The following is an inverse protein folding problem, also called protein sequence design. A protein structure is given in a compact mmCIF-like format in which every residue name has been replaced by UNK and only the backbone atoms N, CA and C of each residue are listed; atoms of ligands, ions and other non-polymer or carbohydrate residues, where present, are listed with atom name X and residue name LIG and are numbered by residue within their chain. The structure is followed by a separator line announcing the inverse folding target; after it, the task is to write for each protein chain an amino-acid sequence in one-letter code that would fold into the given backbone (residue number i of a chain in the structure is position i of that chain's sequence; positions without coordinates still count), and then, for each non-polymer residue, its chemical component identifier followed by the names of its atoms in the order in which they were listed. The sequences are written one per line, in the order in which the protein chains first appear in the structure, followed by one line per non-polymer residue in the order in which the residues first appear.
data_IF_786716145759
#
_entry.id   IF_786716145759
#
_cell.length_a   1.000
_cell.length_b   1.000
_cell.length_c   1.000
_cell.angle_alpha   90.00
_cell.angle_beta   90.00
_cell.angle_gamma   90.00
#
_symmetry.space_group_name_H-M   'P 1'
#
loop_
_entity.id
_entity.type
_entity.pdbx_description
1 polymer ?
#
# COMPACT_ATOMS: atom_id res chain seq x y z
N UNK A 1 13.64 -7.57 -14.81
CA UNK A 1 13.54 -6.22 -14.15
C UNK A 1 14.54 -5.33 -14.78
N UNK A 2 15.95 -5.69 -15.38
CA UNK A 2 17.00 -5.56 -15.38
C UNK A 2 16.98 -4.29 -16.66
N UNK A 3 15.95 -4.85 -17.06
CA UNK A 3 15.73 -4.13 -18.49
C UNK A 3 14.27 -2.89 -18.19
N UNK A 4 13.98 -3.22 -17.42
CA UNK A 4 13.30 -1.77 -16.80
C UNK A 4 14.18 -0.26 -15.77
N UNK A 5 15.00 -1.04 -15.73
CA UNK A 5 15.88 -0.17 -15.00
C UNK A 5 16.93 0.48 -15.82
N UNK A 6 17.03 0.02 -16.81
CA UNK A 6 17.78 0.59 -17.88
C UNK A 6 16.87 1.76 -19.29
N UNK A 7 15.34 1.55 -18.34
CA UNK A 7 14.74 2.64 -19.63
C UNK A 7 15.10 3.94 -19.14
N UNK A 8 14.54 5.00 -20.08
CA UNK A 8 14.95 6.34 -20.04
C UNK A 8 13.64 6.89 -18.32
N UNK A 9 14.55 7.97 -17.56
CA UNK A 9 13.55 8.27 -16.57
C UNK A 9 11.91 8.91 -16.53
N UNK A 10 11.94 8.99 -17.82
CA UNK A 10 10.24 9.14 -17.87
C UNK A 10 9.21 8.06 -18.49
N UNK A 11 10.19 7.23 -19.45
CA UNK A 11 9.41 6.21 -19.75
C UNK A 11 8.95 5.30 -18.37
N UNK A 12 9.71 4.91 -17.40
CA UNK A 12 9.35 4.66 -15.67
C UNK A 12 8.73 5.40 -15.38
N UNK A 13 8.67 6.62 -15.12
CA UNK A 13 7.69 7.40 -14.47
C UNK A 13 6.35 6.88 -15.38
N UNK A 14 6.29 6.69 -16.79
CA UNK A 14 5.08 6.55 -17.62
C UNK A 14 4.25 5.52 -17.21
N UNK A 15 5.26 4.22 -16.57
CA UNK A 15 4.93 3.22 -16.88
C UNK A 15 4.17 3.16 -15.32
N UNK A 16 5.00 3.74 -14.23
CA UNK A 16 4.05 3.72 -13.16
C UNK A 16 2.72 4.18 -13.03
N UNK A 17 2.76 5.40 -13.59
CA UNK A 17 1.62 6.40 -13.86
C UNK A 17 0.27 5.28 -14.19
N UNK A 18 0.91 4.61 -15.61
CA UNK A 18 -0.21 3.44 -16.13
C UNK A 18 -0.65 2.43 -15.14
N UNK A 19 0.28 1.97 -14.48
CA UNK A 19 0.26 0.98 -13.21
C UNK A 19 -0.80 1.39 -12.09
N UNK A 20 -0.93 2.95 -11.89
CA UNK A 20 -1.33 3.51 -10.71
C UNK A 20 -2.71 3.71 -11.00
N UNK A 21 -3.38 4.06 -12.43
CA UNK A 21 -4.40 4.07 -13.04
C UNK A 21 -5.23 2.96 -12.96
N UNK A 22 -4.40 1.84 -13.70
CA UNK A 22 -5.11 0.63 -13.55
C UNK A 22 -5.47 -0.47 -12.04
N UNK A 23 -4.76 0.32 -11.17
CA UNK A 23 -5.00 -0.23 -9.68
C UNK A 23 -6.78 -0.10 -9.37
N UNK A 24 -7.26 0.81 -9.99
CA UNK A 24 -8.42 1.55 -9.69
C UNK A 24 -9.45 1.42 -10.85
N UNK A 25 -9.08 0.41 -12.24
CA UNK A 25 -9.50 0.08 -13.09
C UNK A 25 -11.12 -1.09 -12.40
N UNK A 26 -12.31 -0.93 -12.95
CA UNK A 26 -13.04 -1.83 -12.53
C UNK A 26 -13.35 -3.21 -13.18
N UNK A 27 -12.22 -3.33 -14.12
CA UNK A 27 -12.34 -4.53 -14.72
C UNK A 27 -10.75 -5.32 -13.42
N UNK A 28 -11.36 -6.65 -12.89
CA UNK A 28 -10.23 -7.30 -12.19
C UNK A 28 -9.17 -7.73 -12.28
N UNK A 29 -9.15 -8.23 -13.89
CA UNK A 29 -8.02 -8.46 -14.74
C UNK A 29 -7.43 -7.67 -14.81
N UNK A 30 -7.20 -6.69 -15.76
CA UNK A 30 -6.34 -5.33 -15.28
C UNK A 30 -6.14 -4.93 -14.27
N UNK A 31 -6.78 -4.66 -13.15
CA UNK A 31 -6.55 -4.58 -11.78
C UNK A 31 -5.49 -5.68 -11.27
N UNK A 32 -5.89 -6.84 -11.62
CA UNK A 32 -4.51 -8.12 -10.84
C UNK A 32 -3.04 -7.56 -11.93
N UNK A 33 -3.20 -7.61 -12.72
CA UNK A 33 -1.99 -7.42 -13.99
C UNK A 33 -1.37 -6.10 -13.04
N UNK A 34 -1.75 -5.02 -12.86
CA UNK A 34 -1.43 -3.58 -12.19
C UNK A 34 -0.92 -4.33 -11.05
N UNK A 35 -1.54 -4.80 -10.01
CA UNK A 35 -0.95 -5.44 -8.97
C UNK A 35 0.33 -6.54 -8.84
N UNK A 36 0.42 -7.31 -9.43
CA UNK A 36 1.40 -8.00 -9.74
C UNK A 36 3.08 -7.35 -10.64
N UNK A 37 2.20 -6.92 -11.56
CA UNK A 37 3.59 -5.69 -11.73
C UNK A 37 3.80 -4.62 -11.05
N UNK A 38 2.97 -4.13 -9.63
CA UNK A 38 4.00 -3.28 -9.13
C UNK A 38 4.34 -3.91 -7.52
N UNK A 39 3.66 -4.95 -7.41
CA UNK A 39 4.49 -6.39 -6.74
C UNK A 39 5.92 -6.62 -7.04
N UNK A 40 6.58 -6.89 -8.61
CA UNK A 40 8.01 -6.77 -8.71
C UNK A 40 7.89 -5.82 -8.62
N UNK A 41 7.71 -4.34 -9.09
CA UNK A 41 8.86 -3.23 -8.96
C UNK A 41 8.96 -2.70 -7.05
N UNK A 42 7.73 -3.03 -6.76
CA UNK A 42 8.43 -2.91 -5.31
C UNK A 42 9.46 -3.61 -4.72
N UNK A 43 9.42 -5.06 -4.93
CA UNK A 43 9.95 -6.24 -4.67
C UNK A 43 11.49 -5.85 -5.17
N UNK A 44 11.73 -5.23 -6.16
CA UNK A 44 12.98 -5.00 -6.78
C UNK A 44 13.35 -4.22 -6.19
N UNK A 45 12.57 -2.65 -5.78
CA UNK A 45 13.27 -1.76 -4.85
C UNK A 45 13.94 -1.80 -3.75
N UNK A 46 12.87 -2.85 -2.65
CA UNK A 46 13.24 -3.25 -1.36
C UNK A 46 14.38 -3.92 -1.41
N UNK A 47 14.66 -4.72 -2.47
CA UNK A 47 16.02 -5.68 -2.75
C UNK A 47 16.93 -4.95 -3.18
N UNK A 48 16.58 -3.68 -3.26
CA UNK A 48 18.20 -2.90 -3.74
C UNK A 48 18.40 -2.25 -2.66
N UNK A 49 17.74 -1.64 -2.23
CA UNK A 49 17.85 -0.74 -0.98
C UNK A 49 18.77 -1.47 0.07
N UNK A 50 18.10 -2.96 0.14
CA UNK A 50 18.38 -3.67 1.21
C UNK A 50 19.91 -3.90 0.82
N UNK A 51 20.34 -4.41 -0.43
CA UNK A 51 21.72 -4.35 -0.25
C UNK A 51 23.04 -3.71 -0.84
N UNK A 52 22.31 -2.16 -0.89
CA UNK A 52 22.90 -0.62 -0.86
C UNK A 52 23.98 -1.04 0.50
N UNK A 53 23.07 -1.02 1.66
CA UNK A 53 24.02 -1.05 2.91
C UNK A 53 24.99 -2.44 3.03
N UNK A 54 25.39 -3.32 2.46
CA UNK A 54 26.60 -4.50 2.67
C UNK A 54 27.01 -4.13 0.93
N UNK A 55 28.38 -3.29 1.20
CA UNK A 55 29.77 -3.12 0.16
C UNK A 55 29.72 -4.15 -0.56
N UNK A 56 29.54 -3.60 -1.66
CA UNK A 56 30.17 -3.98 -3.03
C UNK A 56 29.92 -4.73 -5.07
N UNK A 57 29.69 -4.00 -5.61
CA UNK A 57 30.57 -4.74 -7.01
C UNK A 57 30.09 -3.62 -7.98
N UNK A 58 31.06 -3.04 -9.15
CA UNK A 58 30.85 -1.78 -9.59
C UNK A 58 30.65 -1.64 -10.80
N UNK A 59 29.57 -2.41 -11.62
CA UNK A 59 28.82 -2.72 -12.83
C UNK A 59 27.43 -2.91 -12.94
N UNK A 60 27.14 -3.60 -12.63
CA UNK A 60 26.05 -4.25 -12.35
C UNK A 60 24.81 -2.77 -11.41
N UNK A 61 25.64 -2.66 -10.43
CA UNK A 61 25.23 -1.35 -9.18
C UNK A 61 24.84 -0.89 -10.12
N UNK A 62 25.41 0.10 -11.35
CA UNK A 62 25.54 1.41 -11.89
C UNK A 62 24.14 1.61 -12.71
N UNK A 63 22.97 0.37 -13.23
CA UNK A 63 22.13 0.83 -13.84
C UNK A 63 20.66 0.97 -12.97
N UNK A 64 20.85 0.13 -11.58
CA UNK A 64 20.36 -0.52 -10.75
C UNK A 64 20.55 0.68 -9.85
N UNK A 65 21.07 1.35 -9.56
CA UNK A 65 21.20 2.72 -8.98
C UNK A 65 20.37 4.32 -9.57
N UNK A 66 20.54 3.67 -11.16
CA UNK A 66 19.36 4.69 -11.64
C UNK A 66 18.01 5.17 -11.13
N UNK A 67 17.48 3.69 -11.49
CA UNK A 67 15.95 3.91 -11.08
C UNK A 67 16.06 3.58 -9.67
N UNK A 68 16.62 3.52 -8.47
CA UNK A 68 16.13 3.63 -7.20
C UNK A 68 16.51 5.25 -7.35
N UNK A 69 17.65 6.20 -7.81
CA UNK A 69 17.96 7.14 -7.57
C UNK A 69 16.42 7.94 -8.05
N UNK A 70 16.14 7.89 -9.27
CA UNK A 70 14.73 8.59 -9.65
C UNK A 70 13.60 8.17 -8.58
N UNK A 71 13.23 7.25 -8.36
CA UNK A 71 12.85 6.87 -6.81
C UNK A 71 13.20 7.60 -5.70
N UNK A 72 14.28 8.18 -5.64
CA UNK A 72 14.56 8.74 -4.38
C UNK A 72 14.70 10.52 -4.50
N UNK A 73 14.72 10.58 -6.12
CA UNK A 73 14.20 11.99 -6.35
C UNK A 73 12.94 12.00 -6.43
N UNK A 74 12.09 11.09 -6.58
CA UNK A 74 10.48 11.56 -6.87
C UNK A 74 9.69 10.41 -5.61
N UNK A 75 10.12 10.83 -4.51
CA UNK A 75 9.36 9.27 -3.28
C UNK A 75 7.61 9.85 -3.32
N UNK A 76 7.06 10.76 -3.81
CA UNK A 76 5.89 10.89 -4.09
C UNK A 76 5.09 9.95 -5.03
N UNK A 77 5.55 9.77 -5.88
CA UNK A 77 4.92 8.51 -6.90
C UNK A 77 4.69 7.19 -5.98
N UNK A 78 5.72 6.88 -5.47
CA UNK A 78 5.59 6.31 -4.13
C UNK A 78 4.59 5.89 -3.55
N UNK A 79 4.56 6.95 -2.78
CA UNK A 79 3.62 7.55 -1.67
C UNK A 79 2.00 7.51 -1.89
N UNK A 80 1.74 8.35 -3.52
CA UNK A 80 0.67 8.44 -4.41
C UNK A 80 0.00 6.90 -4.71
N UNK A 81 0.81 5.87 -4.94
CA UNK A 81 0.58 4.43 -4.89
C UNK A 81 -0.21 3.84 -3.64
N UNK A 82 1.15 4.05 -2.82
CA UNK A 82 0.76 3.48 -1.22
C UNK A 82 -0.78 4.27 -0.70
N UNK A 83 -0.99 5.25 -1.17
CA UNK A 83 -2.14 6.41 -0.85
C UNK A 83 -3.15 5.43 -1.30
N UNK A 84 -3.37 5.42 -2.58
CA UNK A 84 -4.28 4.77 -3.37
C UNK A 84 -4.65 3.49 -2.72
N UNK A 85 -3.48 2.82 -2.80
CA UNK A 85 -4.03 1.31 -2.63
C UNK A 85 -4.51 1.22 -1.24
N UNK A 86 -3.68 1.85 -0.42
CA UNK A 86 -4.33 1.72 0.81
C UNK A 86 -6.20 2.52 0.88
N UNK A 87 -6.08 3.65 0.31
CA UNK A 87 -8.23 4.15 0.01
C UNK A 87 -8.44 2.88 -0.79
N UNK A 88 -8.28 2.35 -1.76
CA UNK A 88 -9.20 1.30 -2.61
C UNK A 88 -9.15 0.14 -1.25
N UNK A 89 -8.41 -0.36 -0.53
CA UNK A 89 -9.19 -1.34 0.61
C UNK A 89 -9.99 -0.89 1.88
N UNK A 90 -9.46 0.44 2.26
CA UNK A 90 -10.39 1.05 2.94
C UNK A 90 -11.61 1.67 2.68
N UNK A 91 -12.23 2.35 1.70
CA UNK A 91 -13.24 3.38 1.42
C UNK A 91 -14.16 2.12 -0.27
N UNK A 92 -13.56 1.47 -0.32
CA UNK A 92 -14.31 0.62 -1.65
C UNK A 92 -14.41 -0.64 -1.15
N UNK A 93 -14.99 -1.23 -2.77
CA UNK A 93 -15.71 -2.84 -2.85
C UNK A 93 -14.14 -3.07 -3.34
N UNK A 94 -13.12 -3.35 -2.42
CA UNK A 94 -12.10 -4.03 -3.23
C UNK A 94 -11.87 -5.94 -3.34
N UNK A 95 -12.30 -5.80 -4.43
CA UNK A 95 -12.51 -7.05 -5.08
C UNK A 95 -11.41 -8.11 -4.85
N UNK A 96 -10.05 -6.82 -5.45
CA UNK A 96 -8.65 -7.91 -5.54
C UNK A 96 -7.91 -7.93 -4.30
N UNK A 97 -8.60 -7.68 -2.93
CA UNK A 97 -7.98 -7.69 -1.93
C UNK A 97 -6.49 -8.73 -2.06
N UNK A 98 -6.68 -9.72 -1.85
CA UNK A 98 -5.73 -10.92 -2.23
C UNK A 98 -4.32 -10.47 -3.05
N UNK A 99 -4.52 -9.82 -4.51
CA UNK A 99 -3.56 -9.56 -5.16
C UNK A 99 -2.74 -8.35 -4.91
N UNK A 100 -3.86 -7.05 -4.37
CA UNK A 100 -3.80 -5.61 -3.56
C UNK A 100 -2.76 -5.62 -2.74
N UNK A 101 -3.00 -7.13 -1.48
CA UNK A 101 -2.16 -7.04 0.02
C UNK A 101 -0.48 -7.10 -0.53
N UNK A 102 0.06 -7.92 -1.44
CA UNK A 102 1.41 -7.95 -1.35
C UNK A 102 1.77 -6.81 -2.21
N UNK A 103 1.49 -6.06 -3.07
CA UNK A 103 2.07 -4.46 -3.79
C UNK A 103 2.00 -3.74 -2.48
N UNK A 104 1.35 -3.51 -1.43
CA UNK A 104 0.35 -3.31 -0.36
C UNK A 104 2.15 -3.02 0.42
N UNK A 105 1.97 -4.10 1.18
CA UNK A 105 3.20 -4.29 1.96
C UNK A 105 4.75 -4.11 1.51
N UNK A 106 4.46 -4.39 0.15
CA UNK A 106 5.94 -3.67 -0.47
C UNK A 106 5.85 -2.25 -0.21
N UNK A 107 4.75 -1.45 -0.64
CA UNK A 107 4.77 -0.02 -0.50
C UNK A 107 5.01 0.28 0.62
N UNK A 108 4.39 0.04 1.58
CA UNK A 108 4.80 0.26 3.06
C UNK A 108 5.88 0.34 4.03
N UNK A 109 6.89 -1.06 3.61
CA UNK A 109 7.64 -1.05 4.07
C UNK A 109 8.96 -0.23 3.28
N UNK A 110 8.90 0.16 1.64
CA UNK A 110 9.45 1.40 1.59
C UNK A 110 9.21 2.49 1.76
N UNK A 111 8.23 2.99 2.85
CA UNK A 111 7.98 4.17 2.90
C UNK A 111 7.20 4.03 3.64
N UNK A 112 8.06 3.50 5.48
CA UNK A 112 7.34 3.54 6.82
C UNK A 112 6.95 4.60 7.75
N UNK A 113 7.57 5.87 7.03
CA UNK A 113 7.61 7.15 7.49
C UNK A 113 6.15 7.58 7.09
N UNK A 114 5.78 8.08 5.65
CA UNK A 114 5.03 8.69 5.20
C UNK A 114 3.78 7.35 6.06
N UNK A 115 3.88 6.05 5.67
CA UNK A 115 2.24 5.27 6.31
C UNK A 115 2.23 5.46 7.55
N UNK A 116 3.06 6.15 8.82
CA UNK A 116 2.48 6.38 9.66
C UNK A 116 1.95 7.49 9.79
N UNK A 117 2.17 8.55 9.12
CA UNK A 117 1.58 9.84 8.70
C UNK A 117 0.11 9.59 7.86
N UNK A 118 0.49 8.73 7.26
CA UNK A 118 -1.30 8.67 6.54
C UNK A 118 -1.87 7.83 7.49
N UNK A 119 -1.52 7.07 7.98
CA UNK A 119 -2.23 6.44 9.11
C UNK A 119 -2.87 7.37 10.12
N UNK A 120 -1.65 8.26 11.00
CA UNK A 120 -1.80 9.17 11.69
C UNK A 120 -3.30 10.33 11.38
N UNK A 121 -3.32 10.11 9.75
CA UNK A 121 -4.40 11.20 9.10
C UNK A 121 -5.73 10.98 9.15
N UNK A 122 -5.93 9.64 8.63
CA UNK A 122 -6.69 8.37 8.42
C UNK A 122 -7.76 8.62 9.67
N UNK A 123 -7.01 7.92 11.17
CA UNK A 123 -7.47 8.33 11.98
C UNK A 123 -7.96 9.32 12.62
N UNK A 124 -7.26 10.56 12.46
CA UNK A 124 -7.99 11.74 13.27
C UNK A 124 -8.70 12.40 12.34
N UNK A 125 -9.38 11.49 10.65
CA UNK A 125 -10.29 11.93 10.47
C UNK A 125 -11.80 11.03 10.76
N UNK A 126 -11.08 10.13 11.39
CA UNK A 126 -12.54 9.33 12.53
C UNK A 126 -13.21 10.57 13.53
N UNK A 127 -14.59 9.96 13.73
CA UNK A 127 -15.09 11.04 15.03
C UNK A 127 -14.25 10.38 15.71
N UNK A 128 -13.97 10.84 17.20
CA UNK A 128 -13.74 10.48 18.36
C UNK A 128 -13.70 9.46 18.75
N UNK A 129 -15.25 9.18 18.79
CA UNK A 129 -15.07 8.00 19.88
C UNK A 129 -15.07 6.49 18.86
N UNK A 130 -14.69 6.60 17.29
CA UNK A 130 -13.98 5.83 16.25
C UNK A 130 -12.56 5.89 16.31
N UNK A 131 -12.00 6.83 16.88
CA UNK A 131 -10.39 7.09 16.07
C UNK A 131 -9.52 5.87 17.31
N UNK A 132 -10.13 5.41 18.39
CA UNK A 132 -8.79 4.45 19.19
C UNK A 132 -9.25 3.35 18.48
N UNK A 133 -10.31 3.01 17.84
CA UNK A 133 -10.99 1.31 17.45
C UNK A 133 -9.93 1.22 15.98
N UNK A 134 -9.90 2.69 15.22
CA UNK A 134 -9.56 2.50 14.07
C UNK A 134 -8.10 2.13 14.06
N UNK A 135 -7.46 3.08 15.38
CA UNK A 135 -6.17 2.73 15.35
C UNK A 135 -5.70 1.73 15.99
N UNK A 136 -6.42 0.67 16.68
CA UNK A 136 -5.86 -0.71 16.72
C UNK A 136 -6.13 -1.55 15.37
N UNK A 137 -7.00 -1.19 14.39
CA UNK A 137 -7.18 -1.66 13.54
C UNK A 137 -5.81 -1.69 12.35
N UNK A 138 -4.90 -0.51 12.76
CA UNK A 138 -3.84 -0.24 12.08
C UNK A 138 -2.71 -0.73 12.49
N UNK A 139 -2.69 -1.35 14.24
CA UNK A 139 -1.70 -2.23 14.81
C UNK A 139 -2.23 -3.35 14.36
N UNK A 140 -3.18 -3.93 14.21
CA UNK A 140 -3.70 -5.29 13.69
C UNK A 140 -3.22 -5.61 12.43
N UNK A 141 -3.11 -4.71 11.61
CA UNK A 141 -2.88 -4.98 10.02
C UNK A 141 -1.41 -5.09 10.30
N UNK A 142 -0.52 -4.45 10.95
CA UNK A 142 1.01 -4.71 11.01
C UNK A 142 1.79 -5.69 12.34
N UNK A 143 0.86 -6.55 12.80
CA UNK A 143 1.00 -7.40 13.88
C UNK A 143 2.00 -8.71 13.65
N UNK A 144 3.22 -8.54 13.86
CA UNK A 144 3.87 -9.82 13.79
C UNK A 144 4.55 -9.51 12.31
N UNK A 145 4.36 -8.54 11.84
CA UNK A 145 5.25 -8.30 10.09
C UNK A 145 6.54 -7.95 10.25
N UNK A 146 7.17 -8.82 9.76
CA UNK A 146 8.80 -8.31 9.58
C UNK A 146 8.97 -7.00 8.86
N UNK A 147 10.62 -6.77 8.78
CA UNK A 147 10.41 -5.75 7.30
C UNK A 147 11.91 -6.63 6.55
N UNK A 148 11.04 -7.48 5.59
CA UNK A 148 11.60 -8.24 4.57
C UNK A 148 10.29 -8.69 3.71
N UNK A 149 10.39 -8.71 2.60
CA UNK A 149 9.44 -9.83 1.52
C UNK A 149 9.15 -10.95 1.35
N UNK A 150 9.37 -12.01 2.42
CA UNK A 150 9.13 -12.86 2.04
C UNK A 150 7.85 -13.20 2.08
N UNK A 151 7.96 -14.93 1.50
CA UNK A 151 6.25 -15.20 1.13
C UNK A 151 5.49 -15.48 2.32
N UNK A 152 6.23 -16.52 3.47
CA UNK A 152 5.76 -16.14 4.75
C UNK A 152 4.94 -14.98 5.64
N UNK A 153 5.92 -13.62 5.43
CA UNK A 153 5.61 -12.58 6.29
C UNK A 153 4.33 -11.56 4.98
N UNK A 154 4.82 -11.98 3.86
CA UNK A 154 3.45 -11.02 2.80
C UNK A 154 2.12 -12.09 2.78
N UNK A 155 2.00 -13.59 3.31
CA UNK A 155 0.65 -14.24 3.71
C UNK A 155 0.34 -13.93 5.18
N UNK A 156 1.10 -13.56 5.98
CA UNK A 156 0.73 -13.13 7.53
C UNK A 156 -0.08 -11.58 6.91
N UNK A 157 0.57 -10.96 6.10
CA UNK A 157 -0.18 -9.48 5.95
C UNK A 157 -1.48 -9.52 4.94
N UNK A 158 -1.40 -10.48 4.60
CA UNK A 158 -3.22 -10.95 3.59
C UNK A 158 -3.72 -11.11 4.39
N UNK A 159 -3.52 -12.27 5.52
CA UNK A 159 -4.55 -12.49 6.69
C UNK A 159 -4.79 -11.51 7.54
N UNK A 160 -3.71 -10.46 8.07
CA UNK A 160 -4.20 -9.58 9.01
C UNK A 160 -5.02 -8.42 7.61
N UNK A 161 -4.66 -7.78 6.73
CA UNK A 161 -5.73 -7.44 5.79
C UNK A 161 -7.08 -7.99 5.83
N UNK A 162 -6.89 -8.70 5.40
CA UNK A 162 -8.30 -9.73 5.52
C UNK A 162 -8.94 -8.72 6.65
N UNK A 163 -8.89 -9.31 8.25
CA UNK A 163 -9.22 -9.00 9.37
C UNK A 163 -9.31 -7.14 9.51
N UNK A 164 -7.86 -6.60 9.36
CA UNK A 164 -8.53 -4.83 8.82
C UNK A 164 -9.35 -4.63 8.35
N UNK A 165 -9.90 -5.37 6.85
CA UNK A 165 -10.93 -4.40 6.49
C UNK A 165 -12.07 -5.07 6.85
N UNK A 166 -12.65 -5.68 7.39
CA UNK A 166 -13.79 -6.67 8.12
C UNK A 166 -13.79 -5.54 9.32
N UNK A 167 -12.95 -5.07 10.32
CA UNK A 167 -13.39 -3.98 11.26
C UNK A 167 -13.66 -2.96 11.02
N UNK A 168 -12.93 -2.55 9.80
CA UNK A 168 -13.14 -1.10 9.60
C UNK A 168 -14.28 -0.88 8.82
N UNK A 169 -14.93 -2.02 8.35
CA UNK A 169 -16.53 -2.02 7.89
C UNK A 169 -17.57 -1.95 8.56
N UNK A 170 -17.48 -2.71 9.49
CA UNK A 170 -17.63 -2.78 10.63
C UNK A 170 -17.70 -1.28 11.88
N UNK A 171 -17.31 -0.77 11.53
CA UNK A 171 -16.93 0.26 12.10
C UNK A 171 -17.40 1.98 11.55
N UNK A 172 -17.07 1.56 10.43
CA UNK A 172 -18.09 2.38 9.43
C UNK A 172 -19.30 2.49 9.11
N UNK A 173 -19.97 1.11 9.29
CA UNK A 173 -21.16 0.92 9.17
C UNK A 173 -22.24 1.34 10.58
N UNK A 174 -21.61 1.40 11.66
CA UNK A 174 -22.07 1.48 13.32
C UNK A 174 -22.83 3.01 13.27
N UNK A 175 -22.25 3.86 11.93
CA UNK A 175 -22.37 5.19 12.05
C UNK A 175 -23.90 5.38 11.47
N UNK A 176 -24.90 4.56 11.13
CA UNK A 176 -26.07 5.01 10.43
C UNK A 176 -27.12 4.71 11.22
N UNK A 177 -26.71 3.93 12.23
CA UNK A 177 -27.86 3.56 13.49
C UNK A 177 -28.59 4.48 14.43
N UNK A 178 -27.51 5.80 14.55
CA UNK A 178 -27.83 7.22 15.68
C UNK A 178 -28.86 8.13 15.36
N UNK A 179 -29.68 7.89 13.80
CA UNK A 179 -30.57 9.38 13.71
C UNK A 179 -32.08 8.72 13.88
N UNK A 180 -32.79 8.92 14.54
CA UNK A 180 -33.96 9.07 14.84
C UNK A 180 -35.12 7.89 15.24
N UNK A 181 -35.07 7.70 16.09
CA UNK A 181 -36.25 6.87 17.38
C UNK A 181 -36.89 7.66 18.46
N UNK A 182 -36.57 8.63 18.31
CA UNK A 182 -37.23 9.78 19.81
C UNK A 182 -38.26 11.13 19.24
N UNK A 183 -38.88 10.71 18.09
CA UNK A 183 -39.88 11.46 17.82
C UNK A 183 -41.35 11.26 17.37
N UNK A 184 -41.38 10.14 18.39
CA UNK A 184 -42.72 9.66 18.59
C UNK A 184 -43.00 9.58 20.36
N UNK A 185 -43.74 10.96 20.29
CA UNK A 185 -44.49 11.21 21.71
C UNK A 185 -44.32 12.63 22.21
N UNK A 186 -44.71 13.59 21.85
CA UNK A 186 -45.67 14.54 22.02
C UNK A 186 -46.31 15.39 21.12
#
# INVERSE_FOLDING_TARGET
MTFIASLEPHVIMYILSSISEGLTALDTMVCTGCCSSLDHIVTYLFKQLSRSTKKRAAALAQESDRFLHIMQQHPEMIQQMLSTVLNIIIFEDCRNQWSMSRPLLGLILLNEKYFADLRSSIVNSQPPEKQQAMHLCFENLMEGIERNLLTKNRDRFTQNLSVFRREVNDSMKNSTYGVNSNEMMS
#
